data_IF_041840598762
#
_entry.id   IF_041840598762
#
_cell.length_a   1.000
_cell.length_b   1.000
_cell.length_c   1.000
_cell.angle_alpha   90.00
_cell.angle_beta   90.00
_cell.angle_gamma   90.00
#
_symmetry.space_group_name_H-M   'P 1'
#
loop_
_entity.id
_entity.type
_entity.pdbx_description
1 polymer ?
#
# COMPACT_ATOMS: atom_id res chain seq x y z
N UNK A 1 33.91 -49.16 21.58
CA UNK A 1 32.47 -49.56 20.88
C UNK A 1 32.18 -48.71 19.81
N UNK A 2 32.50 -48.48 18.69
CA UNK A 2 32.14 -47.42 17.90
C UNK A 2 30.89 -47.30 17.14
N UNK A 3 30.36 -45.90 18.24
CA UNK A 3 28.89 -45.73 17.78
C UNK A 3 28.78 -46.20 15.89
N UNK A 4 28.66 -46.37 15.32
CA UNK A 4 28.04 -46.51 13.52
C UNK A 4 26.61 -45.76 13.20
N UNK A 5 26.92 -44.54 13.57
CA UNK A 5 26.15 -43.18 13.15
C UNK A 5 25.69 -44.15 11.70
N UNK A 6 24.43 -44.78 11.49
CA UNK A 6 24.02 -44.71 10.53
C UNK A 6 23.96 -43.67 9.58
N UNK A 7 24.54 -43.66 8.50
CA UNK A 7 24.52 -42.74 7.14
C UNK A 7 22.74 -42.57 6.53
N UNK A 8 22.80 -41.22 6.43
CA UNK A 8 21.40 -40.88 6.52
C UNK A 8 20.25 -41.58 4.95
N UNK A 9 19.58 -41.87 5.37
CA UNK A 9 18.22 -42.69 4.17
C UNK A 9 18.71 -40.78 2.86
N UNK A 10 18.33 -41.61 1.60
CA UNK A 10 18.07 -40.91 0.74
C UNK A 10 16.75 -39.72 0.83
N UNK A 11 15.56 -40.52 1.84
CA UNK A 11 14.41 -39.46 2.34
C UNK A 11 15.45 -38.28 2.97
N UNK A 12 15.75 -38.69 4.29
CA UNK A 12 16.27 -37.79 5.29
C UNK A 12 16.96 -36.34 4.60
N UNK A 13 17.95 -36.86 3.29
CA UNK A 13 18.65 -35.78 2.60
C UNK A 13 17.62 -35.22 1.67
N UNK A 14 16.49 -35.93 1.14
CA UNK A 14 15.49 -34.98 0.48
C UNK A 14 14.58 -33.93 1.28
N UNK A 15 14.14 -34.48 2.52
CA UNK A 15 13.49 -33.40 3.55
C UNK A 15 14.33 -32.20 3.77
N UNK A 16 15.74 -32.67 3.73
CA UNK A 16 16.56 -31.55 4.51
C UNK A 16 16.99 -30.21 3.30
N UNK A 17 16.97 -30.94 2.32
CA UNK A 17 16.88 -29.50 0.89
C UNK A 17 15.33 -29.00 0.74
N UNK A 18 14.27 -29.26 1.34
CA UNK A 18 13.13 -28.86 1.48
C UNK A 18 13.10 -28.26 2.61
N UNK A 19 13.29 -28.30 3.24
CA UNK A 19 13.43 -27.23 4.59
C UNK A 19 14.80 -26.02 4.58
N UNK A 20 15.45 -26.29 3.73
CA UNK A 20 17.10 -25.47 3.67
C UNK A 20 15.95 -24.36 2.99
N UNK A 21 15.41 -24.82 1.53
CA UNK A 21 14.79 -24.37 0.18
C UNK A 21 13.74 -23.49 1.37
N UNK A 22 13.12 -23.54 1.88
CA UNK A 22 11.53 -22.83 2.28
C UNK A 22 12.14 -22.01 3.35
N UNK A 23 13.80 -22.34 4.33
CA UNK A 23 14.44 -21.12 4.72
C UNK A 23 14.98 -20.29 4.26
N UNK A 24 15.12 -20.57 2.75
CA UNK A 24 15.80 -19.54 1.90
C UNK A 24 14.78 -18.60 1.41
N UNK A 25 13.70 -19.49 1.02
CA UNK A 25 12.44 -18.48 0.61
C UNK A 25 11.64 -17.05 1.87
N UNK A 26 11.49 -17.89 3.10
CA UNK A 26 11.35 -16.90 4.08
C UNK A 26 11.61 -16.00 4.22
N UNK A 27 13.37 -16.25 4.29
CA UNK A 27 14.46 -15.43 4.26
C UNK A 27 14.60 -13.89 3.46
N UNK A 28 14.17 -15.09 2.22
CA UNK A 28 14.58 -13.44 0.85
C UNK A 28 12.91 -12.89 1.20
N UNK A 29 12.00 -13.41 0.92
CA UNK A 29 10.75 -12.84 1.16
C UNK A 29 10.61 -11.50 2.15
N UNK A 30 11.53 -12.24 3.70
CA UNK A 30 11.76 -10.99 4.68
C UNK A 30 12.87 -9.47 4.42
N UNK A 31 13.83 -10.45 3.47
CA UNK A 31 14.51 -9.41 3.22
C UNK A 31 14.40 -8.74 1.98
N UNK A 32 13.58 -8.76 1.03
CA UNK A 32 12.84 -8.17 0.00
C UNK A 32 11.86 -7.30 0.88
N UNK A 33 11.38 -7.52 1.66
CA UNK A 33 10.35 -6.25 2.67
C UNK A 33 10.76 -5.36 3.31
N UNK A 34 12.07 -5.64 4.03
CA UNK A 34 13.10 -5.34 4.40
C UNK A 34 13.49 -3.91 3.72
N UNK A 35 13.80 -4.50 2.35
CA UNK A 35 14.78 -3.44 1.60
C UNK A 35 13.70 -2.40 1.02
N UNK A 36 12.44 -2.98 1.03
CA UNK A 36 11.18 -1.81 0.36
C UNK A 36 10.93 -0.79 1.87
N UNK A 37 11.05 -1.51 2.67
CA UNK A 37 10.40 -0.81 4.04
C UNK A 37 11.58 0.18 4.66
N UNK A 38 13.01 0.16 4.13
CA UNK A 38 14.20 0.98 4.67
C UNK A 38 14.16 2.06 3.36
N UNK A 39 14.38 1.21 2.30
CA UNK A 39 14.00 2.39 1.21
C UNK A 39 12.90 3.18 0.73
N UNK A 40 11.77 2.63 0.90
CA UNK A 40 10.63 3.66 0.72
C UNK A 40 9.63 3.86 2.14
N UNK A 41 10.29 4.31 3.44
CA UNK A 41 9.56 4.04 4.10
C UNK A 41 8.29 4.96 4.20
N UNK A 42 7.19 4.92 4.78
CA UNK A 42 5.76 5.70 4.91
C UNK A 42 5.50 6.56 6.41
N UNK A 43 6.60 6.16 6.88
CA UNK A 43 7.04 7.49 8.26
C UNK A 43 8.40 7.15 8.48
N UNK A 44 8.54 8.21 9.22
CA UNK A 44 10.26 8.62 9.89
C UNK A 44 10.06 7.85 10.88
N UNK A 45 9.10 7.37 11.30
CA UNK A 45 8.76 6.95 13.11
C UNK A 45 8.92 5.21 13.05
N UNK A 46 8.90 4.75 12.18
CA UNK A 46 9.19 3.43 11.79
C UNK A 46 10.02 2.86 11.96
N UNK A 47 10.96 2.18 12.51
CA UNK A 47 12.79 1.62 12.98
C UNK A 47 12.41 -0.18 12.64
N UNK A 48 13.82 -0.33 11.78
CA UNK A 48 13.92 -1.56 11.35
C UNK A 48 13.79 -2.66 12.72
N UNK A 49 13.09 -3.79 12.70
CA UNK A 49 12.72 -4.88 13.86
C UNK A 49 14.62 -5.26 14.28
N UNK A 50 15.90 -5.23 12.65
CA UNK A 50 16.38 -6.06 12.77
C UNK A 50 18.26 -5.14 13.73
N UNK A 51 17.46 -3.37 14.05
CA UNK A 51 18.78 -2.68 14.39
C UNK A 51 18.99 -2.99 16.20
N UNK A 52 20.08 -3.85 16.22
CA UNK A 52 20.00 -4.25 17.78
C UNK A 52 21.38 -3.63 18.05
N UNK A 53 22.26 -3.22 17.17
CA UNK A 53 23.65 -3.07 17.81
C UNK A 53 24.23 -2.42 16.24
N UNK A 54 25.67 -1.61 16.25
CA UNK A 54 26.49 -1.51 15.22
C UNK A 54 27.31 -2.77 14.29
N UNK A 55 27.23 -3.47 14.77
CA UNK A 55 27.66 -5.26 14.44
C UNK A 55 26.29 -5.24 13.90
N UNK A 56 25.01 -5.68 14.25
CA UNK A 56 24.35 -6.90 13.81
C UNK A 56 22.80 -5.32 13.55
N UNK A 57 23.12 -4.97 12.39
CA UNK A 57 21.94 -3.77 11.71
C UNK A 57 22.34 -4.30 9.90
N UNK A 58 20.71 -4.62 10.16
CA UNK A 58 19.86 -4.79 8.63
C UNK A 58 19.89 -3.29 7.65
N UNK A 59 19.99 -2.15 8.23
CA UNK A 59 19.52 -1.22 7.20
C UNK A 59 21.08 -1.05 6.58
N UNK A 60 22.45 -1.17 7.02
CA UNK A 60 23.45 -0.88 6.50
C UNK A 60 23.10 -2.01 5.55
N UNK A 61 23.13 -3.13 5.64
CA UNK A 61 22.79 -3.36 4.18
C UNK A 61 21.74 -3.65 3.33
N UNK A 62 20.34 -3.11 3.64
CA UNK A 62 19.54 -2.28 2.77
C UNK A 62 19.69 -1.05 2.16
N UNK A 63 20.45 0.02 2.61
CA UNK A 63 20.74 0.93 1.65
C UNK A 63 22.24 0.85 1.11
N UNK A 64 23.06 -0.37 1.13
CA UNK A 64 24.02 -0.60 -0.14
C UNK A 64 24.15 -0.84 -0.97
N UNK A 65 24.86 -0.12 -1.88
CA UNK A 65 24.71 -0.27 -3.67
C UNK A 65 24.36 -2.14 -4.06
N UNK A 66 25.04 -2.87 -3.80
CA UNK A 66 24.95 -4.21 -3.75
C UNK A 66 23.68 -5.09 -3.70
N UNK A 67 22.52 -4.06 -2.76
CA UNK A 67 21.41 -5.23 -2.30
C UNK A 67 20.94 -5.10 -3.78
N UNK A 68 20.34 -3.46 -4.61
CA UNK A 68 19.62 -4.40 -5.61
C UNK A 68 20.56 -4.11 -6.91
N UNK A 69 19.83 -4.72 -8.12
CA UNK A 69 20.41 -4.37 -9.31
C UNK A 69 19.41 -3.63 -10.38
N UNK A 70 19.39 -2.36 -10.76
CA UNK A 70 18.47 -1.72 -11.14
C UNK A 70 17.04 -1.92 -10.56
N UNK A 71 17.24 -1.64 -8.96
CA UNK A 71 16.29 -1.49 -8.58
C UNK A 71 15.28 -2.79 -8.13
N UNK A 72 15.46 -4.45 -8.63
CA UNK A 72 15.41 -5.79 -8.56
C UNK A 72 16.08 -5.94 -7.74
N UNK A 73 15.68 -6.29 -5.97
CA UNK A 73 16.54 -6.22 -4.39
C UNK A 73 17.05 -7.94 -4.99
N UNK A 74 18.45 -8.25 -4.33
CA UNK A 74 19.12 -9.37 -4.28
C UNK A 74 18.34 -10.52 -3.42
N UNK A 75 17.58 -10.17 -2.62
CA UNK A 75 16.70 -10.99 -2.33
C UNK A 75 15.10 -11.88 -3.05
N UNK A 76 15.18 -11.63 -3.84
CA UNK A 76 14.77 -11.49 -4.98
C UNK A 76 15.36 -12.58 -5.99
N UNK A 77 16.79 -12.84 -6.16
CA UNK A 77 17.30 -14.08 -6.89
C UNK A 77 17.29 -15.25 -5.84
N UNK A 78 17.75 -14.70 -4.41
CA UNK A 78 17.61 -15.87 -3.61
C UNK A 78 16.26 -16.65 -3.62
N UNK A 79 14.75 -15.50 -3.67
CA UNK A 79 13.63 -16.60 -3.92
C UNK A 79 13.75 -17.27 -5.05
N UNK A 80 13.75 -16.70 -6.17
CA UNK A 80 13.55 -17.81 -6.86
C UNK A 80 14.59 -18.67 -6.85
N UNK A 81 15.97 -18.75 -6.53
CA UNK A 81 16.97 -19.64 -6.30
C UNK A 81 15.97 -21.34 -5.01
N UNK A 82 15.41 -20.29 -3.74
CA UNK A 82 15.21 -21.22 -2.86
C UNK A 82 13.45 -21.95 -3.68
N UNK A 83 12.44 -21.17 -4.53
CA UNK A 83 11.30 -21.80 -5.00
C UNK A 83 11.93 -23.24 -5.95
N UNK A 84 12.94 -22.46 -7.14
CA UNK A 84 13.75 -23.52 -8.21
C UNK A 84 14.41 -25.09 -7.15
N UNK A 85 14.96 -24.78 -6.16
CA UNK A 85 15.60 -25.80 -5.31
C UNK A 85 13.79 -26.78 -4.88
N UNK A 86 13.62 -26.00 -4.23
CA UNK A 86 11.86 -26.89 -3.93
C UNK A 86 10.83 -27.54 -4.84
N UNK A 87 10.96 -26.79 -5.93
CA UNK A 87 10.53 -27.66 -7.26
C UNK A 87 11.22 -28.86 -7.74
N UNK A 88 12.56 -28.64 -7.62
CA UNK A 88 13.45 -29.42 -7.63
C UNK A 88 13.19 -30.99 -6.68
N UNK A 89 12.76 -30.68 -5.62
CA UNK A 89 12.60 -31.89 -4.73
C UNK A 89 11.22 -32.41 -4.94
N UNK A 90 10.06 -31.38 -4.92
CA UNK A 90 8.80 -32.03 -5.57
C UNK A 90 8.56 -32.92 -6.99
N UNK A 91 9.45 -31.80 -7.37
CA UNK A 91 9.34 -32.80 -9.29
C UNK A 91 10.34 -33.17 -9.58
N UNK A 92 10.96 -34.31 -8.74
CA UNK A 92 12.24 -34.98 -9.56
C UNK A 92 12.74 -35.09 -10.87
N UNK A 93 13.62 -34.58 -11.63
CA UNK A 93 14.07 -35.49 -12.88
C UNK A 93 15.56 -35.59 -12.68
N UNK A 94 16.19 -36.66 -13.77
CA UNK A 94 17.82 -36.13 -14.20
C UNK A 94 18.00 -35.02 -14.54
N UNK A 95 17.47 -34.40 -15.24
CA UNK A 95 17.54 -32.53 -16.02
C UNK A 95 17.48 -31.53 -15.27
N UNK A 96 16.63 -31.97 -13.91
CA UNK A 96 16.23 -31.05 -12.62
C UNK A 96 17.39 -31.13 -11.37
N UNK A 97 17.73 -32.42 -11.07
CA UNK A 97 18.90 -33.02 -10.24
C UNK A 97 20.06 -32.61 -10.42
N UNK A 98 20.31 -32.39 -12.24
CA UNK A 98 21.39 -31.75 -12.70
C UNK A 98 21.79 -29.87 -12.65
N UNK A 99 20.49 -29.32 -12.81
CA UNK A 99 20.38 -28.40 -12.64
C UNK A 99 20.51 -27.46 -11.36
N UNK A 100 19.66 -27.71 -10.36
CA UNK A 100 19.68 -27.31 -8.71
C UNK A 100 21.24 -27.55 -8.62
N UNK A 101 21.58 -28.53 -8.76
CA UNK A 101 23.21 -28.73 -8.27
C UNK A 101 24.31 -27.61 -8.55
N UNK A 102 24.21 -27.52 -9.93
CA UNK A 102 24.72 -26.02 -10.59
C UNK A 102 24.30 -24.71 -9.69
N UNK A 103 23.29 -24.61 -9.58
CA UNK A 103 22.18 -23.42 -9.05
C UNK A 103 22.69 -23.23 -7.47
N UNK A 104 23.03 -24.30 -6.81
CA UNK A 104 23.52 -24.60 -5.29
C UNK A 104 24.78 -24.16 -5.04
N UNK A 105 25.72 -24.88 -5.82
CA UNK A 105 27.08 -24.27 -5.85
C UNK A 105 27.27 -22.55 -6.43
N UNK A 106 26.79 -22.10 -7.10
CA UNK A 106 26.44 -21.34 -8.06
C UNK A 106 26.11 -20.44 -6.56
N UNK A 107 25.17 -20.53 -5.95
CA UNK A 107 24.66 -19.65 -4.69
C UNK A 107 25.33 -19.60 -3.42
N UNK A 108 25.85 -20.79 -3.21
CA UNK A 108 26.50 -21.57 -2.45
C UNK A 108 27.98 -20.19 -2.45
N UNK A 109 28.80 -20.34 -3.41
CA UNK A 109 29.77 -19.26 -3.66
C UNK A 109 29.37 -18.25 -3.35
N UNK A 110 28.27 -17.25 -4.23
CA UNK A 110 27.76 -16.28 -3.79
C UNK A 110 27.25 -15.87 -2.81
N UNK A 111 27.00 -16.91 -2.07
CA UNK A 111 26.47 -16.45 -0.63
C UNK A 111 27.82 -16.10 0.11
N UNK A 112 28.99 -17.12 0.18
CA UNK A 112 30.40 -16.67 0.94
C UNK A 112 30.70 -15.35 0.63
N UNK A 113 30.96 -14.91 -0.41
CA UNK A 113 31.06 -13.88 -1.12
C UNK A 113 30.02 -12.36 -0.76
N UNK A 114 28.68 -12.76 -0.38
CA UNK A 114 28.22 -11.59 0.16
C UNK A 114 28.42 -12.28 1.67
N UNK A 115 28.31 -12.63 2.89
CA UNK A 115 28.99 -13.22 3.89
C UNK A 115 30.23 -12.36 4.30
N UNK A 116 31.47 -13.09 3.56
CA UNK A 116 32.71 -11.93 3.59
C UNK A 116 32.59 -10.48 3.15
N UNK A 117 32.02 -10.37 2.82
CA UNK A 117 31.83 -8.68 2.04
C UNK A 117 31.28 -8.31 3.29
N UNK A 118 29.88 -8.82 3.99
CA UNK A 118 29.43 -8.39 5.27
C UNK A 118 30.19 -7.91 6.11
N UNK A 119 31.20 -8.87 6.26
CA UNK A 119 32.10 -8.81 7.78
C UNK A 119 33.28 -7.79 7.39
N UNK A 120 34.05 -7.77 6.03
CA UNK A 120 35.04 -7.06 5.69
C UNK A 120 34.93 -5.83 5.11
N UNK A 121 33.86 -5.85 4.89
CA UNK A 121 33.71 -4.53 3.81
C UNK A 121 32.39 -3.45 4.33
N UNK A 122 31.47 -4.18 4.64
CA UNK A 122 30.39 -3.30 5.65
C UNK A 122 30.61 -2.98 7.42
N UNK A 123 31.35 -4.41 7.82
CA UNK A 123 31.77 -4.07 9.10
C UNK A 123 30.41 -4.70 10.05
N UNK A 124 29.70 -4.90 9.45
CA UNK A 124 27.96 -5.36 10.01
C UNK A 124 27.29 -6.43 9.31
N UNK A 125 26.52 -7.26 10.16
CA UNK A 125 25.62 -8.79 9.95
C UNK A 125 24.81 -7.90 10.28
N UNK A 126 23.97 -8.04 8.94
CA UNK A 126 22.33 -8.37 8.72
C UNK A 126 21.76 -9.86 9.34
N UNK A 127 20.65 -9.87 10.07
CA UNK A 127 20.69 -11.03 10.23
C UNK A 127 19.46 -11.83 9.54
N UNK A 128 18.63 -11.30 8.78
CA UNK A 128 17.89 -11.81 7.88
C UNK A 128 18.68 -12.33 6.75
N UNK A 129 20.11 -11.73 6.18
CA UNK A 129 20.68 -11.98 5.38
C UNK A 129 21.64 -13.60 5.55
N UNK A 130 21.91 -13.11 7.38
CA UNK A 130 22.49 -14.87 8.32
C UNK A 130 21.76 -16.00 7.78
N UNK A 131 20.16 -15.65 8.06
CA UNK A 131 19.01 -16.68 8.20
C UNK A 131 19.03 -17.29 6.65
N UNK A 132 19.29 -16.37 5.68
CA UNK A 132 19.15 -16.86 4.42
C UNK A 132 20.76 -17.51 3.76
N UNK A 133 21.96 -17.22 4.14
CA UNK A 133 23.18 -17.62 4.27
C UNK A 133 23.05 -19.43 5.08
N UNK A 134 22.77 -19.21 5.83
CA UNK A 134 22.38 -20.70 6.74
C UNK A 134 21.45 -21.21 6.17
N UNK A 135 20.60 -21.20 5.63
CA UNK A 135 19.82 -21.85 4.94
C UNK A 135 20.35 -22.44 3.64
N UNK A 136 20.65 -21.48 2.69
CA UNK A 136 21.68 -21.88 1.48
C UNK A 136 22.56 -22.84 1.56
N UNK A 137 23.81 -22.30 2.56
CA UNK A 137 24.44 -23.53 2.58
C UNK A 137 24.16 -24.72 3.06
N UNK A 138 23.40 -25.50 4.47
CA UNK A 138 22.41 -26.32 4.63
C UNK A 138 21.84 -27.18 3.09
N UNK A 139 21.54 -26.58 2.54
CA UNK A 139 20.58 -26.67 1.06
C UNK A 139 21.49 -27.58 0.71
N UNK A 140 22.83 -26.72 0.18
CA UNK A 140 24.32 -27.42 -0.44
C UNK A 140 24.66 -28.54 -0.07
N UNK A 141 25.16 -28.38 1.37
CA UNK A 141 25.62 -29.70 1.79
C UNK A 141 24.71 -31.03 1.86
N UNK A 142 23.26 -30.92 2.02
CA UNK A 142 22.57 -31.71 1.93
C UNK A 142 22.84 -32.18 0.46
N UNK A 143 22.61 -31.50 -0.60
CA UNK A 143 22.73 -31.85 -1.95
C UNK A 143 24.14 -32.58 -2.52
N UNK A 144 25.19 -31.81 -1.84
CA UNK A 144 26.56 -32.36 -1.73
C UNK A 144 26.65 -33.87 -1.36
N UNK A 145 26.14 -34.33 0.04
CA UNK A 145 25.94 -35.68 0.80
C UNK A 145 25.09 -36.59 -0.19
N UNK A 146 24.26 -36.24 -0.92
CA UNK A 146 23.45 -37.27 -1.77
C UNK A 146 24.32 -37.41 -3.20
N UNK A 147 25.87 -36.76 -3.57
CA UNK A 147 26.36 -36.98 -4.63
C UNK A 147 27.75 -38.06 -4.40
N UNK A 148 27.15 -38.99 -5.29
CA UNK A 148 28.40 -40.33 -4.49
C UNK A 148 29.75 -39.89 -5.13
N UNK A 149 30.40 -40.15 -4.04
CA UNK A 149 32.04 -39.94 -4.09
C UNK A 149 32.67 -40.23 -5.02
N UNK A 150 32.67 -41.04 -6.21
CA UNK A 150 33.64 -41.39 -7.18
C UNK A 150 33.33 -40.40 -8.21
N UNK A 151 32.06 -39.72 -8.07
CA UNK A 151 31.72 -38.96 -9.33
C UNK A 151 31.66 -36.97 -8.67
N UNK A 152 32.35 -36.85 -7.80
CA UNK A 152 32.76 -35.63 -7.22
C UNK A 152 34.03 -34.85 -8.05
N UNK A 153 33.68 -35.01 -9.57
CA UNK A 153 34.39 -33.81 -9.92
C UNK A 153 33.78 -32.80 -10.26
N UNK A 154 34.42 -31.51 -10.54
CA UNK A 154 33.69 -29.95 -10.83
C UNK A 154 32.93 -30.01 -11.98
N UNK A 155 33.01 -30.52 -13.33
CA UNK A 155 32.56 -31.08 -14.42
C UNK A 155 31.12 -31.58 -13.90
N UNK A 156 30.59 -32.39 -12.74
CA UNK A 156 29.11 -32.91 -12.37
C UNK A 156 28.67 -31.69 -11.99
N UNK A 157 29.14 -30.54 -11.44
CA UNK A 157 28.10 -29.38 -10.68
C UNK A 157 28.10 -28.25 -11.66
N UNK A 158 29.11 -28.62 -12.99
CA UNK A 158 28.33 -27.47 -14.00
C UNK A 158 28.00 -28.53 -15.00
N UNK A 159 27.11 -29.30 -14.89
CA UNK A 159 26.13 -29.61 -16.28
C UNK A 159 24.47 -29.69 -15.86
N UNK A 160 24.31 -28.18 -15.91
CA UNK A 160 23.17 -28.00 -16.33
C UNK A 160 22.35 -28.08 -17.44
N UNK A 161 20.90 -28.18 -17.22
CA UNK A 161 19.86 -28.60 -18.38
C UNK A 161 19.71 -27.43 -19.27
N UNK A 162 20.10 -27.34 -20.52
CA UNK A 162 20.19 -26.10 -20.91
C UNK A 162 18.37 -25.44 -21.09
N UNK A 163 17.43 -26.56 -21.50
CA UNK A 163 16.07 -26.50 -21.23
C UNK A 163 15.17 -26.08 -20.03
N UNK A 164 15.61 -26.35 -19.23
CA UNK A 164 15.54 -26.03 -18.07
C UNK A 164 15.84 -24.32 -17.46
N UNK A 165 17.21 -24.66 -17.43
CA UNK A 165 17.85 -23.33 -17.06
C UNK A 165 17.10 -22.15 -17.72
N UNK A 166 16.84 -22.33 -19.22
CA UNK A 166 16.43 -21.33 -20.52
C UNK A 166 14.91 -21.25 -19.61
N UNK A 167 14.21 -22.06 -19.53
CA UNK A 167 12.91 -21.65 -18.84
C UNK A 167 12.65 -21.03 -17.69
N UNK A 168 13.53 -21.46 -16.41
CA UNK A 168 13.98 -20.52 -15.11
C UNK A 168 14.20 -19.18 -15.31
N UNK A 169 15.10 -19.02 -16.26
CA UNK A 169 16.00 -17.31 -16.09
C UNK A 169 14.83 -16.66 -17.42
N UNK A 170 14.25 -17.40 -17.96
CA UNK A 170 12.89 -16.33 -18.26
C UNK A 170 11.67 -16.01 -17.20
N UNK A 171 11.21 -16.38 -16.41
CA UNK A 171 10.48 -16.46 -15.50
C UNK A 171 11.46 -15.56 -13.74
N UNK A 172 12.33 -16.26 -14.05
CA UNK A 172 13.48 -14.95 -13.47
C UNK A 172 13.61 -13.56 -13.83
N UNK A 173 13.91 -13.52 -15.17
CA UNK A 173 13.78 -12.10 -15.90
C UNK A 173 12.72 -11.43 -15.99
N UNK A 174 11.60 -12.40 -15.96
CA UNK A 174 9.83 -11.62 -15.61
C UNK A 174 9.55 -10.84 -14.68
N UNK A 175 9.75 -11.67 -13.66
CA UNK A 175 10.08 -11.36 -12.08
C UNK A 175 10.99 -10.17 -11.90
N UNK A 176 12.05 -10.07 -12.29
CA UNK A 176 12.72 -8.89 -11.89
C UNK A 176 12.23 -7.73 -12.93
N UNK A 177 11.60 -8.33 -13.74
CA UNK A 177 10.79 -6.79 -14.13
C UNK A 177 9.46 -6.13 -13.25
N UNK A 178 8.92 -6.93 -13.03
CA UNK A 178 7.95 -6.63 -12.13
C UNK A 178 8.23 -5.89 -10.73
N UNK A 179 9.86 -6.38 -10.36
CA UNK A 179 10.42 -5.31 -9.06
C UNK A 179 10.70 -4.22 -9.47
N UNK A 180 11.58 -4.18 -11.04
CA UNK A 180 11.97 -2.88 -11.90
C UNK A 180 10.59 -2.12 -11.82
N UNK A 181 9.62 -2.16 -12.23
CA UNK A 181 8.68 -1.31 -12.56
C UNK A 181 8.08 -0.99 -10.99
N UNK A 182 7.86 -2.25 -9.99
CA UNK A 182 7.34 -2.15 -8.51
C UNK A 182 8.35 -1.18 -8.28
N UNK A 183 9.77 -0.88 -8.11
CA UNK A 183 10.34 0.13 -7.98
C UNK A 183 10.52 1.16 -7.88
N UNK A 184 10.45 1.51 -9.77
CA UNK A 184 10.08 2.83 -10.45
C UNK A 184 9.09 3.55 -9.61
N UNK A 185 7.94 2.56 -9.73
CA UNK A 185 6.72 3.41 -8.92
C UNK A 185 6.82 4.07 -7.57
N UNK A 186 7.69 3.13 -6.70
CA UNK A 186 8.00 3.50 -4.90
C UNK A 186 8.53 4.69 -5.50
N UNK A 187 9.62 4.97 -6.51
CA UNK A 187 10.37 6.06 -6.87
C UNK A 187 9.81 7.06 -6.75
N UNK A 188 9.25 7.01 -7.14
CA UNK A 188 8.13 8.57 -8.16
C UNK A 188 6.52 8.50 -7.24
N UNK A 189 6.25 7.92 -6.63
CA UNK A 189 5.61 8.22 -5.31
C UNK A 189 6.25 9.33 -4.11
N UNK A 190 7.84 8.40 -3.33
CA UNK A 190 8.33 9.35 -2.92
C UNK A 190 9.15 11.00 -3.26
N UNK A 191 9.05 10.67 -4.47
CA UNK A 191 10.18 11.72 -4.95
C UNK A 191 9.05 13.30 -5.89
N UNK A 192 7.74 13.11 -4.94
CA UNK A 192 6.81 13.61 -5.40
C UNK A 192 6.16 13.70 -6.78
N UNK A 193 6.65 13.05 -7.72
CA UNK A 193 6.19 12.73 -9.05
C UNK A 193 4.00 12.09 -8.92
N UNK A 194 3.86 11.87 -8.06
CA UNK A 194 2.37 11.36 -8.15
C UNK A 194 1.63 12.82 -7.91
N UNK A 195 2.05 13.44 -6.98
CA UNK A 195 1.90 14.97 -6.34
C UNK A 195 2.17 15.99 -8.10
N UNK A 196 3.05 16.05 -8.44
CA UNK A 196 3.19 16.76 -9.32
C UNK A 196 2.07 16.42 -10.49
N UNK A 197 2.23 14.95 -11.05
CA UNK A 197 1.03 14.71 -11.76
C UNK A 197 -0.26 14.90 -11.52
N UNK A 198 -1.04 15.05 -10.82
CA UNK A 198 -2.10 15.61 -9.61
C UNK A 198 -2.34 16.90 -10.17
N UNK A 199 -1.44 17.59 -9.37
CA UNK A 199 -1.44 18.95 -9.83
C UNK A 199 -1.59 19.32 -10.89
N UNK A 200 -0.59 18.98 -12.11
CA UNK A 200 -0.92 19.07 -13.36
C UNK A 200 -2.13 18.71 -14.10
N UNK A 201 -2.38 17.93 -13.58
CA UNK A 201 -3.88 16.89 -14.07
C UNK A 201 -5.37 17.96 -13.76
N UNK A 202 -4.99 18.94 -12.44
CA UNK A 202 -5.81 19.60 -11.88
C UNK A 202 -5.95 20.73 -12.62
N UNK A 203 -5.02 21.38 -12.81
CA UNK A 203 -4.35 22.69 -13.89
C UNK A 203 -4.46 22.38 -15.38
N UNK A 204 -4.55 20.97 -16.13
CA UNK A 204 -5.73 20.41 -16.95
C UNK A 204 -6.83 20.49 -17.02
N UNK A 205 -7.86 20.62 -15.96
CA UNK A 205 -9.26 20.80 -15.96
C UNK A 205 -9.83 22.02 -16.10
N UNK A 206 -10.59 22.15 -17.25
CA UNK A 206 -11.67 22.94 -17.67
C UNK A 206 -12.02 24.32 -16.25
N UNK A 207 -11.56 25.65 -16.19
CA UNK A 207 -12.16 25.73 -14.98
C UNK A 207 -13.78 26.76 -15.53
N UNK A 208 -14.65 26.20 -14.35
CA UNK A 208 -15.97 26.65 -14.30
C UNK A 208 -15.81 27.69 -13.60
N UNK A 209 -16.91 29.05 -13.64
CA UNK A 209 -16.96 29.70 -12.87
C UNK A 209 -17.63 29.40 -11.49
N UNK A 210 -17.78 30.52 -10.81
CA UNK A 210 -18.44 30.49 -9.36
C UNK A 210 -19.91 30.37 -10.01
N UNK A 211 -20.23 29.87 -8.82
CA UNK A 211 -21.96 29.56 -8.85
C UNK A 211 -22.50 30.84 -8.69
N UNK A 212 -23.34 31.16 -9.48
CA UNK A 212 -24.21 32.59 -9.09
C UNK A 212 -24.71 33.10 -7.91
N UNK A 213 -24.99 32.12 -6.59
CA UNK A 213 -25.04 32.08 -5.80
C UNK A 213 -24.41 31.10 -4.53
N UNK A 214 -23.56 31.94 -3.89
CA UNK A 214 -22.82 31.35 -2.96
C UNK A 214 -23.68 30.87 -1.46
N UNK A 215 -24.01 29.72 -1.19
CA UNK A 215 -24.44 29.45 0.12
C UNK A 215 -24.21 30.07 1.32
N UNK A 216 -25.35 30.83 1.93
CA UNK A 216 -24.70 31.36 3.21
C UNK A 216 -24.53 30.27 4.21
N UNK A 217 -24.78 28.55 4.19
CA UNK A 217 -23.89 27.98 5.31
C UNK A 217 -22.45 27.56 5.16
N UNK A 218 -21.25 27.78 5.38
CA UNK A 218 -20.29 27.76 5.72
C UNK A 218 -19.56 26.46 7.07
N UNK A 219 -18.97 25.76 5.97
CA UNK A 219 -18.46 24.81 7.55
C UNK A 219 -16.82 25.47 8.37
N UNK A 220 -16.46 26.48 7.02
CA UNK A 220 -14.98 27.35 7.54
C UNK A 220 -15.27 28.76 7.18
N UNK A 221 -15.14 29.49 8.19
CA UNK A 221 -14.91 30.99 7.16
C UNK A 221 -13.72 31.86 8.24
N UNK A 222 -12.95 32.06 7.53
CA UNK A 222 -11.88 32.89 8.07
C UNK A 222 -12.33 34.26 7.55
N UNK A 223 -12.71 34.54 6.48
CA UNK A 223 -13.45 36.04 6.22
C UNK A 223 -14.69 36.49 6.03
N UNK A 224 -15.07 37.98 6.25
CA UNK A 224 -16.51 37.42 6.10
C UNK A 224 -17.19 37.81 4.83
N UNK A 225 -16.14 38.37 3.91
CA UNK A 225 -16.44 38.13 2.56
C UNK A 225 -16.12 36.54 1.86
N UNK A 226 -16.50 35.91 1.31
CA UNK A 226 -16.37 34.51 0.58
C UNK A 226 -14.77 34.63 -0.07
N UNK A 227 -14.98 35.56 -1.15
CA UNK A 227 -14.28 35.91 -1.81
C UNK A 227 -12.26 36.26 -1.70
N UNK A 228 -12.51 36.90 0.04
CA UNK A 228 -11.21 37.19 0.71
C UNK A 228 -10.41 36.42 1.33
N UNK A 229 -10.87 35.44 1.42
CA UNK A 229 -10.03 34.26 1.91
C UNK A 229 -8.93 33.61 1.30
N UNK A 230 -7.39 33.27 1.56
CA UNK A 230 -6.60 32.58 0.70
C UNK A 230 -7.17 31.26 0.10
N UNK A 231 -8.07 30.54 0.51
CA UNK A 231 -8.56 29.10 0.06
C UNK A 231 -10.06 29.33 0.30
N UNK A 232 -10.69 28.75 -0.89
CA UNK A 232 -11.72 29.17 -1.12
C UNK A 232 -12.74 27.99 -1.62
N UNK A 233 -13.00 27.32 -1.02
CA UNK A 233 -14.16 25.91 -1.13
C UNK A 233 -15.59 26.12 -1.71
N UNK A 234 -16.04 25.91 -2.78
CA UNK A 234 -17.81 25.51 -2.62
C UNK A 234 -17.87 24.03 -2.67
N UNK A 235 -18.65 23.80 -1.67
CA UNK A 235 -18.51 22.18 -1.69
C UNK A 235 -20.00 21.87 -2.02
N UNK A 236 -20.08 21.11 -3.34
CA UNK A 236 -21.86 20.77 -3.75
C UNK A 236 -21.87 19.35 -3.12
N UNK A 237 -22.62 18.79 -1.94
CA UNK A 237 -22.72 17.88 -1.20
C UNK A 237 -24.15 17.41 -0.98
N UNK A 238 -24.36 16.06 -0.77
CA UNK A 238 -25.77 15.30 -0.12
C UNK A 238 -25.41 14.23 1.21
N UNK A 239 -26.48 15.20 2.30
CA UNK A 239 -25.65 14.36 2.95
C UNK A 239 -25.60 12.80 3.57
N UNK A 240 -26.21 12.42 2.54
CA UNK A 240 -26.56 10.37 2.50
C UNK A 240 -25.29 10.48 0.84
N UNK A 241 -24.59 10.40 0.42
CA UNK A 241 -23.39 10.42 -0.15
C UNK A 241 -22.24 9.83 0.25
N UNK A 242 -21.87 8.41 0.13
CA UNK A 242 -20.61 7.95 0.68
C UNK A 242 -19.07 8.67 0.52
N UNK A 243 -19.41 9.48 -1.08
CA UNK A 243 -18.16 10.51 -1.44
C UNK A 243 -18.11 11.71 -0.34
N UNK A 244 -19.24 12.40 -0.40
CA UNK A 244 -19.54 13.65 0.46
C UNK A 244 -18.74 13.30 1.69
N UNK A 245 -19.44 11.96 2.03
CA UNK A 245 -18.75 11.59 3.80
C UNK A 245 -17.52 11.55 3.70
N UNK A 246 -16.79 10.98 2.74
CA UNK A 246 -15.23 11.07 2.63
C UNK A 246 -14.32 12.51 2.54
N UNK A 247 -15.28 13.28 1.64
CA UNK A 247 -14.96 14.83 1.35
C UNK A 247 -15.19 15.48 2.86
N UNK A 248 -16.12 14.85 3.70
CA UNK A 248 -16.27 15.54 4.74
C UNK A 248 -14.99 15.53 5.98
N UNK A 249 -14.25 14.41 6.04
CA UNK A 249 -13.55 14.11 6.79
C UNK A 249 -12.04 14.97 6.55
N UNK A 250 -12.02 14.78 4.56
CA UNK A 250 -10.45 15.42 4.19
C UNK A 250 -10.72 17.01 4.60
N UNK A 251 -11.96 17.69 4.56
CA UNK A 251 -12.10 19.29 4.71
C UNK A 251 -11.60 19.25 6.38
N UNK A 252 -12.22 18.45 6.88
CA UNK A 252 -12.02 18.13 8.37
C UNK A 252 -10.47 18.26 8.65
N UNK A 253 -9.78 17.80 7.91
CA UNK A 253 -8.36 17.48 8.06
C UNK A 253 -7.31 18.87 7.45
N UNK A 254 -8.03 19.69 6.47
CA UNK A 254 -7.67 20.58 5.92
C UNK A 254 -7.71 21.77 6.70
N UNK A 255 -8.75 21.79 7.30
CA UNK A 255 -9.28 22.79 8.35
C UNK A 255 -8.20 22.94 9.48
N UNK A 256 -7.15 21.84 9.97
CA UNK A 256 -6.71 21.70 11.48
C UNK A 256 -5.42 21.93 10.14
N UNK A 257 -4.67 21.69 9.00
CA UNK A 257 -3.66 22.06 8.43
C UNK A 257 -3.77 23.43 8.17
N UNK A 258 -4.81 24.21 7.48
CA UNK A 258 -4.92 25.78 7.22
C UNK A 258 -5.63 26.78 8.15
N UNK A 259 -5.40 26.29 9.81
CA UNK A 259 -6.35 27.11 10.37
C UNK A 259 -6.63 28.74 9.98
N UNK A 260 -7.37 29.33 10.07
CA UNK A 260 -7.39 30.66 9.76
C UNK A 260 -7.54 31.15 8.32
N UNK A 261 -7.30 30.09 7.22
CA UNK A 261 -7.38 30.39 5.81
C UNK A 261 -8.18 30.14 4.91
N UNK A 262 -9.75 29.21 5.06
CA UNK A 262 -10.28 28.59 4.75
C UNK A 262 -11.47 29.20 4.74
N UNK A 263 -12.27 29.73 3.16
CA UNK A 263 -13.59 30.02 3.49
C UNK A 263 -14.54 28.65 2.89
N UNK A 264 -14.93 28.14 3.21
CA UNK A 264 -15.71 26.59 2.78
C UNK A 264 -17.36 26.74 3.27
N UNK A 265 -17.65 27.24 2.01
CA UNK A 265 -19.34 26.74 1.42
C UNK A 265 -20.17 25.84 1.10
N UNK A 266 -21.16 25.28 2.32
CA UNK A 266 -21.85 24.63 1.90
C UNK A 266 -22.77 24.79 1.07
N UNK A 267 -22.96 24.32 -0.27
CA UNK A 267 -23.88 24.02 -1.41
C UNK A 267 -24.56 22.88 -1.47
N UNK A 268 -25.80 22.79 -0.74
CA UNK A 268 -26.61 21.82 -0.62
C UNK A 268 -27.04 20.89 -2.24
N UNK A 269 -26.28 20.52 -2.84
CA UNK A 269 -27.05 19.63 -3.74
C UNK A 269 -27.38 18.12 -3.36
N UNK A 270 -29.16 17.81 -2.91
CA UNK A 270 -29.35 16.63 -2.55
C UNK A 270 -29.78 15.37 -3.70
N UNK A 271 -29.19 14.14 -4.21
CA UNK A 271 -29.26 13.83 -4.79
C UNK A 271 -30.52 12.78 -5.08
N UNK A 272 -32.05 13.84 -4.58
CA UNK A 272 -32.88 12.80 -4.46
C UNK A 272 -33.89 14.36 -5.59
N UNK A 273 -34.90 13.76 -6.32
CA UNK A 273 -35.68 14.17 -7.50
C UNK A 273 -36.85 15.21 -6.78
N UNK A 274 -36.85 15.45 -5.38
CA UNK A 274 -38.24 15.40 -4.57
C UNK A 274 -37.93 16.93 -4.55
N UNK A 275 -36.74 17.93 -4.89
CA UNK A 275 -36.37 19.42 -4.36
C UNK A 275 -34.81 19.29 -5.39
N UNK A 276 -34.35 18.46 -5.62
CA UNK A 276 -33.66 18.30 -7.23
C UNK A 276 -33.77 18.19 -8.17
N UNK A 277 -34.21 18.74 -9.41
CA UNK A 277 -34.82 19.22 -10.64
C UNK A 277 -33.47 18.32 -11.70
N UNK A 278 -32.32 18.64 -11.46
CA UNK A 278 -31.14 17.89 -12.25
C UNK A 278 -31.22 16.55 -12.04
N UNK A 279 -31.69 16.39 -10.92
CA UNK A 279 -31.22 14.43 -10.72
C UNK A 279 -32.67 13.66 -11.23
N UNK A 280 -32.90 12.92 -12.42
CA UNK A 280 -33.33 11.96 -12.96
C UNK A 280 -34.12 10.52 -12.20
N UNK A 281 -33.26 10.53 -11.19
CA UNK A 281 -33.59 9.73 -10.55
C UNK A 281 -33.42 9.60 -8.85
N UNK A 282 -34.08 9.36 -7.76
CA UNK A 282 -33.77 9.31 -6.16
C UNK A 282 -32.54 7.89 -6.47
N UNK A 283 -31.55 9.10 -5.52
CA UNK A 283 -30.56 8.22 -5.45
C UNK A 283 -30.35 7.80 -4.09
N UNK A 284 -30.49 9.08 -3.46
CA UNK A 284 -30.43 8.93 -1.88
C UNK A 284 -32.36 9.73 -1.27
N UNK A 285 -32.82 8.62 -0.77
CA UNK A 285 -34.16 8.74 -0.14
C UNK A 285 -34.09 9.58 1.00
N UNK A 286 -34.28 10.78 1.02
CA UNK A 286 -34.11 11.63 2.51
C UNK A 286 -33.32 12.55 2.30
N UNK A 287 -32.29 12.52 1.57
CA UNK A 287 -31.55 13.56 1.07
C UNK A 287 -31.91 15.04 0.93
N UNK A 288 -33.00 15.16 0.73
CA UNK A 288 -34.24 16.68 0.67
C UNK A 288 -34.38 17.07 1.94
N UNK A 289 -34.91 16.53 3.05
CA UNK A 289 -35.63 16.41 4.02
C UNK A 289 -34.34 16.81 5.25
N UNK A 290 -32.89 16.34 4.81
CA UNK A 290 -31.59 16.81 5.80
C UNK A 290 -30.81 17.72 5.01
N UNK A 291 -31.27 18.63 4.20
CA UNK A 291 -31.21 19.57 3.20
C UNK A 291 -31.33 20.55 4.14
N UNK A 292 -32.85 20.34 4.24
CA UNK A 292 -33.68 21.47 4.79
C UNK A 292 -33.58 21.26 6.45
N UNK A 293 -33.72 20.61 7.47
CA UNK A 293 -33.09 20.33 8.47
C UNK A 293 -31.94 21.44 8.81
N UNK A 294 -30.91 21.12 7.56
CA UNK A 294 -29.92 21.76 8.12
C UNK A 294 -29.66 23.19 7.50
N UNK A 295 -30.33 23.87 7.14
CA UNK A 295 -30.68 24.77 6.34
C UNK A 295 -31.79 26.23 7.24
N UNK A 296 -32.88 24.83 7.76
CA UNK A 296 -33.82 25.89 8.74
C UNK A 296 -33.22 26.91 9.62
N UNK A 297 -31.95 27.09 10.19
CA UNK A 297 -31.64 27.76 11.22
C UNK A 297 -30.10 27.82 10.88
N UNK A 298 -29.44 28.73 10.50
CA UNK A 298 -27.90 29.07 9.92
C UNK A 298 -27.20 29.20 11.24
N UNK A 299 -27.40 29.33 12.38
CA UNK A 299 -27.05 28.94 13.95
C UNK A 299 -26.17 27.54 14.39
N UNK A 300 -27.80 26.82 13.65
CA UNK A 300 -26.98 25.75 14.23
C UNK A 300 -26.93 24.24 13.31
N UNK A 301 -26.59 25.02 11.78
CA UNK A 301 -26.49 24.76 10.61
C UNK A 301 -24.40 23.76 10.97
N UNK A 302 -23.90 24.40 11.60
CA UNK A 302 -22.86 23.25 11.81
C UNK A 302 -22.84 22.27 12.29
N UNK A 303 -23.65 22.28 13.61
CA UNK A 303 -24.10 21.22 14.43
C UNK A 303 -24.54 20.18 13.85
N UNK A 304 -25.83 20.81 13.09
CA UNK A 304 -26.51 19.57 12.58
C UNK A 304 -25.97 18.61 11.43
N UNK A 305 -24.93 19.13 10.28
CA UNK A 305 -24.25 19.19 9.49
C UNK A 305 -23.29 17.88 10.08
N UNK A 306 -22.08 18.45 10.93
CA UNK A 306 -21.50 17.24 11.76
C UNK A 306 -22.14 15.87 12.18
N UNK A 307 -23.31 16.83 12.82
CA UNK A 307 -24.04 15.09 13.59
C UNK A 307 -24.73 14.14 12.33
N UNK A 308 -25.07 15.05 11.37
CA UNK A 308 -25.90 14.16 10.36
C UNK A 308 -24.33 13.07 9.48
N UNK A 309 -23.42 14.07 9.14
CA UNK A 309 -22.47 13.44 8.50
C UNK A 309 -21.15 11.83 9.57
N UNK A 310 -21.04 12.41 10.70
CA UNK A 310 -21.37 11.68 11.92
C UNK A 310 -21.70 10.13 12.04
N UNK A 311 -23.09 10.45 12.27
CA UNK A 311 -24.54 9.40 12.32
C UNK A 311 -24.91 9.11 10.93
N UNK A 312 -24.02 8.85 9.53
CA UNK A 312 -24.52 8.75 7.91
C UNK A 312 -25.38 7.55 7.98
N UNK A 313 -25.08 6.44 8.92
CA UNK A 313 -25.70 5.23 8.65
C UNK A 313 -27.36 5.35 9.25
N UNK A 314 -27.23 6.13 10.26
CA UNK A 314 -28.39 6.56 10.81
C UNK A 314 -29.28 7.61 10.05
N UNK A 315 -28.57 8.39 9.63
CA UNK A 315 -29.24 9.81 8.90
C UNK A 315 -30.09 9.04 7.86
N UNK A 316 -29.99 7.88 7.43
CA UNK A 316 -30.95 7.26 5.98
C UNK A 316 -32.28 6.99 6.83
N UNK A 317 -32.20 6.74 8.17
CA UNK A 317 -33.68 6.45 8.59
C UNK A 317 -34.58 7.26 8.74
N UNK A 318 -36.07 7.41 8.61
CA UNK A 318 -36.79 8.64 9.07
C UNK A 318 -36.90 8.24 10.35
N UNK A 319 -37.28 7.78 11.26
CA UNK A 319 -36.91 8.01 12.35
C UNK A 319 -36.22 8.92 13.36
N UNK A 320 -34.75 8.33 12.65
CA UNK A 320 -33.51 9.14 13.27
C UNK A 320 -33.63 10.44 12.87
N UNK A 321 -33.95 11.03 11.50
CA UNK A 321 -33.96 11.94 10.84
C UNK A 321 -35.02 13.12 11.77
N UNK A 322 -36.31 12.69 12.29
CA UNK A 322 -37.08 13.71 13.14
C UNK A 322 -36.72 13.18 14.13
N UNK A 323 -36.43 12.88 14.87
CA UNK A 323 -35.35 12.75 16.10
C UNK A 323 -34.40 13.89 16.02
N UNK A 324 -33.89 14.22 15.38
CA UNK A 324 -32.53 15.07 14.41
C UNK A 324 -33.40 16.23 14.81
N UNK A 325 -34.29 16.73 14.05
CA UNK A 325 -35.11 17.93 13.62
C UNK A 325 -35.56 18.17 15.46
N UNK A 326 -36.50 17.23 16.27
CA UNK A 326 -36.30 17.95 17.17
C UNK A 326 -35.12 17.67 18.30
N UNK A 327 -34.52 17.28 18.79
CA UNK A 327 -32.99 17.52 19.07
C UNK A 327 -32.91 19.27 18.59
N UNK A 328 -32.91 19.60 17.84
CA UNK A 328 -32.37 20.73 17.30
C UNK A 328 -33.59 22.18 17.48
N UNK A 329 -34.52 21.84 17.45
CA UNK A 329 -36.11 22.42 17.49
C UNK A 329 -36.15 22.82 15.84
N UNK A 330 -36.13 22.43 15.01
CA UNK A 330 -36.26 22.31 13.73
C UNK A 330 -37.17 21.99 12.61
N UNK A 331 -38.01 21.57 13.04
CA UNK A 331 -39.06 20.53 13.17
C UNK A 331 -40.26 21.12 12.35
N UNK A 332 -40.09 22.04 11.74
CA UNK A 332 -40.73 22.85 10.90
C UNK A 332 -40.14 23.13 9.97
N UNK A 333 -38.94 22.52 9.61
CA UNK A 333 -37.97 22.70 8.29
C UNK A 333 -38.96 22.18 7.18
N UNK A 334 -39.67 20.93 7.32
CA UNK A 334 -40.13 20.01 6.57
C UNK A 334 -41.30 20.79 5.56
N UNK A 335 -41.92 21.95 6.04
CA UNK A 335 -42.68 22.58 5.61
C UNK A 335 -42.38 24.14 5.89
N UNK A 336 -41.48 24.61 5.83
CA UNK A 336 -41.03 25.54 5.87
C UNK A 336 -40.77 26.01 4.71
N UNK A 337 -41.73 27.40 3.80
CA UNK A 337 -41.24 27.68 2.14
C UNK A 337 -40.25 28.22 1.97
N UNK A 338 -39.55 28.93 3.17
CA UNK A 338 -38.45 29.95 2.76
C UNK A 338 -37.09 29.00 2.49
N UNK A 339 -37.33 28.10 3.75
CA UNK A 339 -36.31 26.98 4.26
C UNK A 339 -36.31 26.60 2.25
N UNK A 340 -37.54 25.86 1.80
CA UNK A 340 -37.53 24.98 0.65
C UNK A 340 -36.91 25.86 -0.56
N UNK A 341 -37.36 27.31 -0.36
CA UNK A 341 -37.31 28.27 -1.60
C UNK A 341 -35.67 28.72 -1.80
N UNK A 342 -34.85 28.71 -0.29
CA UNK A 342 -33.46 29.14 -0.14
C UNK A 342 -32.67 27.91 -0.74
N UNK A 343 -32.96 26.48 -0.25
CA UNK A 343 -33.02 25.32 -0.68
C UNK A 343 -32.45 25.08 -2.35
N UNK A 344 -33.62 25.42 -2.77
CA UNK A 344 -33.95 25.51 -4.11
C UNK A 344 -33.14 26.51 -4.86
N UNK A 345 -33.01 27.70 -4.56
CA UNK A 345 -31.90 28.37 -4.95
C UNK A 345 -30.80 27.84 -4.92
N UNK A 346 -29.87 27.10 -3.88
CA UNK A 346 -28.41 26.87 -3.54
C UNK A 346 -28.72 25.56 -4.92
N UNK A 347 -29.94 24.68 -5.26
CA UNK A 347 -29.19 23.86 -6.06
C UNK A 347 -29.10 24.71 -7.51
N UNK A 348 -29.64 25.61 -7.96
CA UNK A 348 -30.16 26.14 -8.91
C UNK A 348 -28.91 27.21 -9.48
N UNK A 349 -27.55 26.96 -8.87
CA UNK A 349 -26.84 28.62 -8.61
C UNK A 349 -25.40 27.48 -9.80
N UNK A 350 -25.72 26.87 -10.30
CA UNK A 350 -24.24 26.20 -11.12
C UNK A 350 -24.89 25.92 -12.83
#
# INVERSE_FOLDING_TARGET
>A
MSDSQALPTGRDLSLGIALSSLGMIIFALLTINHFFAANFPETIFKGSFCDFSAFFNCDSSAYSSLTHFFGVPLGYLGLAAGLFLLLGVIFPSTAMKKTIRTLALVNFLGVIALFLYSLLGQKSLCLLCLGYYLSSWLAFLFLWRETPSDRAKLKYFFSPSLKITGVALVFLLWGAYGYHQYFQAKTAAQRGGVAAKVVREFYSLEKVPNPSFISPFWTAKATENFEEAPIRIVEYADFLCPDCLYLFYQLEQLKKEYPGQLNIAFQFFPLEAKCNQVVDKDFHPGACELSYIAAYDPQKFLAIHNEIFLNFKKARQPEWRRKLAKKYGVEKALTDEATHQLVAKIINTG
#
